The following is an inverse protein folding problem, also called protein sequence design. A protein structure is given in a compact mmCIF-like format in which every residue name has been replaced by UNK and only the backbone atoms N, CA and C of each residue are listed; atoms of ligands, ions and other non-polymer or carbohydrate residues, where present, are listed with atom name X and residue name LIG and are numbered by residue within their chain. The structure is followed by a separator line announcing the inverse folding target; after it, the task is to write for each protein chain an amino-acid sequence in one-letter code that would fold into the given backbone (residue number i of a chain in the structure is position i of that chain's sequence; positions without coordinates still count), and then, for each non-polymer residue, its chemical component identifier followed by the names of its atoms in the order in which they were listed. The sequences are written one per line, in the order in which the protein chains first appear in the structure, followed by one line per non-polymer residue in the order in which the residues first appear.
data_IF_899700657725
#
_entry.id   IF_899700657725
#
_cell.length_a   1.000
_cell.length_b   1.000
_cell.length_c   1.000
_cell.angle_alpha   90.00
_cell.angle_beta   90.00
_cell.angle_gamma   90.00
#
_symmetry.space_group_name_H-M   'P 1'
#
loop_
_entity.id
_entity.type
_entity.pdbx_description
1 polymer ?
#
# COMPACT_ATOMS: atom_id res chain seq x y z
N UNK A 1 24.37 -29.46 -36.34
CA UNK A 1 24.42 -28.76 -34.89
C UNK A 1 23.47 -27.90 -34.53
N UNK A 2 22.63 -28.15 -33.60
CA UNK A 2 21.82 -27.25 -32.93
C UNK A 2 21.89 -26.34 -31.62
N UNK A 3 21.77 -25.20 -32.21
CA UNK A 3 21.89 -24.28 -31.20
C UNK A 3 20.95 -23.87 -30.29
N UNK A 4 21.71 -24.67 -28.96
CA UNK A 4 20.67 -24.09 -27.67
C UNK A 4 20.54 -22.88 -27.57
N UNK A 5 19.44 -22.51 -27.90
CA UNK A 5 18.53 -21.13 -27.56
C UNK A 5 19.13 -20.77 -25.64
N UNK A 6 19.76 -20.07 -25.23
CA UNK A 6 20.25 -19.74 -24.28
C UNK A 6 18.66 -18.75 -23.94
N UNK A 7 18.42 -19.54 -22.33
CA UNK A 7 16.74 -18.93 -21.89
C UNK A 7 17.82 -17.34 -21.23
N UNK A 8 17.17 -16.47 -21.50
CA UNK A 8 17.82 -15.24 -20.77
C UNK A 8 16.74 -15.05 -19.68
N UNK A 9 17.26 -15.62 -18.42
CA UNK A 9 16.85 -15.12 -16.88
C UNK A 9 16.39 -13.63 -16.83
N UNK A 10 14.95 -13.46 -17.09
CA UNK A 10 14.95 -11.80 -16.84
C UNK A 10 14.96 -12.06 -15.17
N UNK A 11 15.81 -11.14 -15.13
CA UNK A 11 16.17 -10.61 -13.88
C UNK A 11 14.80 -10.43 -12.77
N UNK A 12 14.61 -11.40 -11.97
CA UNK A 12 13.13 -11.79 -11.26
C UNK A 12 13.41 -10.62 -10.34
N UNK A 13 12.75 -9.20 -10.30
CA UNK A 13 12.41 -7.98 -9.53
C UNK A 13 11.59 -9.08 -8.38
N UNK A 14 12.10 -9.24 -7.37
CA UNK A 14 11.30 -9.80 -6.52
C UNK A 14 10.56 -8.99 -5.77
N UNK A 15 8.82 -8.70 -6.37
CA UNK A 15 8.34 -7.60 -6.06
C UNK A 15 8.21 -7.25 -4.85
N UNK A 16 7.64 -6.05 -4.15
CA UNK A 16 6.98 -5.53 -3.30
C UNK A 16 6.74 -6.19 -1.77
N UNK A 17 7.17 -6.18 -0.64
CA UNK A 17 6.57 -7.33 0.35
C UNK A 17 5.68 -6.38 1.51
N UNK A 18 5.22 -6.42 2.67
CA UNK A 18 4.58 -6.03 3.22
C UNK A 18 5.47 -4.54 4.22
N UNK A 19 6.89 -5.45 4.23
CA UNK A 19 7.99 -5.01 5.32
C UNK A 19 8.42 -3.62 4.59
N UNK A 20 8.13 -3.35 3.35
CA UNK A 20 8.91 -2.23 2.29
C UNK A 20 7.90 -0.94 2.59
N UNK A 21 6.40 -0.63 3.14
CA UNK A 21 5.73 -0.47 3.33
C UNK A 21 5.13 -0.21 5.02
N UNK A 22 4.93 -1.26 5.46
CA UNK A 22 4.31 -1.30 7.16
C UNK A 22 5.59 -1.37 7.79
N UNK A 23 6.35 -0.05 8.24
CA UNK A 23 7.29 -0.58 9.29
C UNK A 23 7.07 -0.55 10.80
N UNK A 24 6.22 -0.69 10.73
CA UNK A 24 5.63 -0.81 12.54
C UNK A 24 3.95 -1.35 12.71
N UNK A 25 3.72 -2.19 13.27
CA UNK A 25 2.27 -2.19 13.88
C UNK A 25 2.22 -2.44 15.26
N UNK A 26 1.24 -2.23 16.03
CA UNK A 26 0.93 -2.82 17.37
C UNK A 26 0.49 -4.07 17.65
N UNK A 27 0.32 -4.62 16.29
CA UNK A 27 -0.10 -6.08 16.62
C UNK A 27 -0.85 -6.63 14.76
N UNK A 28 -0.32 -7.69 14.15
CA UNK A 28 -0.67 -8.09 12.90
C UNK A 28 -2.20 -8.89 13.01
N UNK A 29 -2.99 -8.31 14.14
CA UNK A 29 -4.37 -9.22 14.21
C UNK A 29 -5.35 -8.17 14.16
N UNK A 30 -5.32 -6.92 14.06
CA UNK A 30 -6.05 -5.87 13.74
C UNK A 30 -6.11 -5.89 11.78
N UNK A 31 -5.22 -6.44 11.15
CA UNK A 31 -5.36 -6.26 10.39
C UNK A 31 -6.53 -6.74 8.94
N UNK A 32 -7.15 -5.87 8.02
CA UNK A 32 -8.62 -6.40 7.60
C UNK A 32 -8.27 -6.96 5.88
N UNK A 33 -8.89 -7.74 5.79
CA UNK A 33 -9.06 -8.43 3.91
C UNK A 33 -10.07 -7.33 3.90
N UNK A 34 -9.97 -6.46 3.01
CA UNK A 34 -10.90 -5.36 2.41
C UNK A 34 -11.28 -5.96 0.93
N UNK A 35 -12.12 -5.73 0.40
CA UNK A 35 -12.44 -5.82 -1.55
C UNK A 35 -11.91 -4.45 -2.16
N UNK A 36 -11.08 -5.39 -3.01
CA UNK A 36 -9.82 -4.71 -3.63
C UNK A 36 -10.33 -4.87 -5.37
N UNK A 37 -10.13 -3.71 -6.31
CA UNK A 37 -10.28 -4.27 -7.93
C UNK A 37 -9.25 -5.29 -8.14
N UNK A 38 -9.87 -6.26 -9.28
CA UNK A 38 -8.71 -7.73 -9.58
C UNK A 38 -7.50 -6.78 -9.96
N UNK A 39 -6.46 -7.35 -9.60
CA UNK A 39 -4.83 -6.95 -10.20
C UNK A 39 -4.51 -5.69 -9.28
N UNK A 40 -5.27 -5.36 -8.23
CA UNK A 40 -4.83 -4.75 -7.25
C UNK A 40 -3.25 -4.90 -6.64
N UNK A 41 -2.36 -3.95 -6.45
CA UNK A 41 -0.80 -4.35 -6.02
C UNK A 41 -0.84 -3.58 -4.89
N UNK A 42 0.17 -4.32 -3.55
CA UNK A 42 0.79 -3.84 -2.86
C UNK A 42 1.36 -2.10 -2.99
N UNK A 43 0.83 -1.38 -2.18
CA UNK A 43 1.35 -0.30 -2.18
C UNK A 43 0.45 0.64 -2.87
N UNK A 44 -1.09 0.34 -3.32
CA UNK A 44 -2.06 0.55 -3.55
C UNK A 44 -2.67 1.60 -2.79
N UNK A 45 -3.66 2.47 -3.10
CA UNK A 45 -4.53 3.13 -1.84
C UNK A 45 -6.05 2.35 -2.08
N UNK A 46 -6.47 1.89 -1.43
CA UNK A 46 -7.92 1.20 -1.58
C UNK A 46 -8.84 1.77 -0.46
N UNK A 47 -10.55 1.70 -0.84
CA UNK A 47 -11.55 2.16 -0.41
C UNK A 47 -11.29 1.64 1.42
N UNK A 48 -11.92 1.88 2.27
CA UNK A 48 -11.92 1.28 3.42
C UNK A 48 -13.69 1.24 3.57
N UNK A 49 -13.79 0.63 4.03
CA UNK A 49 -15.70 0.42 4.21
C UNK A 49 -16.35 1.04 5.49
N UNK A 50 -15.25 1.18 6.85
CA UNK A 50 -15.85 1.45 7.64
C UNK A 50 -15.49 2.73 8.04
N UNK A 51 -14.53 3.41 6.93
CA UNK A 51 -14.13 4.69 7.03
C UNK A 51 -14.94 5.83 5.51
N UNK A 52 -15.74 6.03 5.95
CA UNK A 52 -16.04 6.45 4.07
C UNK A 52 -15.29 8.05 3.57
N UNK A 53 -14.99 7.90 2.43
CA UNK A 53 -13.87 8.61 2.10
C UNK A 53 -12.50 8.60 2.57
N UNK A 54 -11.75 7.72 3.46
CA UNK A 54 -10.53 8.05 3.86
C UNK A 54 -9.94 5.91 3.06
N UNK A 55 -8.82 6.60 2.48
CA UNK A 55 -8.35 4.99 1.90
C UNK A 55 -7.06 4.95 2.59
N UNK A 56 -6.65 3.71 2.64
CA UNK A 56 -5.86 2.39 3.19
C UNK A 56 -4.85 2.11 2.22
N UNK A 57 -3.65 2.10 2.21
CA UNK A 57 -2.41 1.39 1.46
C UNK A 57 -2.53 -0.57 1.97
N UNK A 58 -2.90 -0.52 0.43
CA UNK A 58 -2.76 -2.04 0.21
C UNK A 58 -1.44 -3.01 0.93
N UNK A 59 -1.28 -3.52 1.89
CA UNK A 59 0.09 -4.39 2.40
C UNK A 59 0.01 -5.70 1.86
N UNK A 60 -0.67 -6.05 1.09
CA UNK A 60 -0.56 -7.31 -0.05
C UNK A 60 -1.08 -6.79 -1.35
N UNK A 61 -0.41 -7.78 -2.26
CA UNK A 61 -1.23 -8.16 -3.49
C UNK A 61 -2.38 -8.28 -3.91
N UNK A 62 -3.98 -8.38 -4.42
CA UNK A 62 -5.20 -8.55 -4.58
C UNK A 62 -4.88 -10.15 -4.86
N UNK A 63 -5.67 -10.54 -3.92
CA UNK A 63 -6.00 -12.67 -4.12
C UNK A 63 -7.48 -12.45 -3.80
N UNK A 64 -8.39 -13.26 -4.49
CA UNK A 64 -9.64 -13.53 -4.14
C UNK A 64 -10.42 -12.26 -4.18
N UNK A 65 -10.25 -11.13 -4.60
CA UNK A 65 -10.98 -9.74 -4.83
C UNK A 65 -10.70 -8.95 -3.63
N UNK A 66 -9.28 -9.42 -3.04
CA UNK A 66 -9.23 -8.58 -1.37
C UNK A 66 -7.65 -8.38 -1.40
N UNK A 67 -7.39 -7.63 0.08
CA UNK A 67 -5.86 -7.32 -0.15
C UNK A 67 -6.15 -7.28 1.25
N UNK A 68 -4.74 -6.94 1.79
CA UNK A 68 -4.59 -6.79 3.59
C UNK A 68 -4.41 -5.05 3.93
N UNK A 69 -5.25 -4.62 4.56
CA UNK A 69 -4.81 -3.05 5.13
C UNK A 69 -4.72 -3.67 6.84
N UNK A 70 -3.96 -2.27 7.48
CA UNK A 70 -3.66 -2.29 8.51
C UNK A 70 -4.42 -0.93 8.69
N UNK A 71 -5.59 -1.46 9.64
CA UNK A 71 -6.71 0.30 9.98
C UNK A 71 -5.85 1.02 11.49
N UNK A 72 -5.39 0.19 11.94
CA UNK A 72 -5.06 0.90 12.95
C UNK A 72 -3.89 0.99 13.96
N UNK A 73 -2.64 1.92 14.19
CA UNK A 73 -1.44 2.03 15.10
C UNK A 73 -0.33 0.89 14.54
N UNK A 74 -0.25 1.92 13.27
CA UNK A 74 0.85 1.42 12.68
C UNK A 74 1.57 2.35 12.05
N UNK A 75 3.17 2.48 11.03
CA UNK A 75 3.47 3.45 10.82
C UNK A 75 3.56 2.58 9.55
N UNK A 76 3.54 3.88 8.07
CA UNK A 76 3.38 3.67 6.88
C UNK A 76 4.39 4.34 6.33
N UNK A 77 5.79 3.37 5.59
CA UNK A 77 6.47 4.46 4.77
C UNK A 77 6.46 4.37 3.35
N UNK A 78 6.29 5.57 2.83
CA UNK A 78 5.56 5.93 1.37
C UNK A 78 6.87 6.21 0.28
N UNK A 79 8.06 5.80 0.77
CA UNK A 79 9.19 6.03 0.29
C UNK A 79 8.75 5.39 -1.24
N UNK A 80 8.08 4.13 -1.24
CA UNK A 80 8.04 3.65 -3.06
C UNK A 80 6.25 3.93 -3.40
N UNK A 81 5.36 5.01 -2.96
CA UNK A 81 4.20 5.32 -3.04
C UNK A 81 4.55 6.55 -4.02
N UNK A 82 4.11 6.94 -5.04
CA UNK A 82 4.04 7.58 -6.17
C UNK A 82 3.20 9.15 -5.20
N UNK A 83 4.25 10.31 -5.48
CA UNK A 83 3.25 11.26 -4.35
C UNK A 83 1.92 11.55 -5.06
N UNK A 84 1.80 11.38 -6.89
CA UNK A 84 0.13 11.48 -6.85
C UNK A 84 -0.94 10.43 -6.56
N UNK A 85 -0.02 8.95 -6.41
CA UNK A 85 -1.39 8.54 -5.91
C UNK A 85 -1.64 9.29 -4.01
N UNK A 86 -0.76 9.34 -3.15
CA UNK A 86 -0.63 9.77 -2.15
C UNK A 86 -1.90 11.12 -2.11
N UNK A 87 -1.56 12.08 -2.80
CA UNK A 87 -2.27 12.97 -3.12
C UNK A 87 -3.61 13.02 -3.45
N UNK A 88 -3.91 11.73 -4.52
CA UNK A 88 -5.33 11.19 -4.08
C UNK A 88 -6.24 10.34 -3.34
N UNK A 89 -5.48 9.91 -2.57
CA UNK A 89 -5.76 9.17 -1.41
C UNK A 89 -6.45 10.05 -0.25
N UNK A 90 -5.56 11.51 0.02
CA UNK A 90 -6.36 12.14 1.01
C UNK A 90 -7.72 12.74 0.70
N UNK A 91 -8.54 12.33 1.54
CA UNK A 91 -10.20 12.81 1.50
C UNK A 91 -10.06 14.06 1.70
N UNK A 92 -9.17 15.04 2.50
CA UNK A 92 -9.18 16.76 2.02
C UNK A 92 -7.76 17.22 1.76
N UNK A 93 -7.58 18.57 0.95
CA UNK A 93 -6.53 18.95 0.22
C UNK A 93 -5.62 18.67 -0.52
N UNK A 94 -5.93 16.99 -0.97
CA UNK A 94 -5.29 16.54 -1.79
C UNK A 94 -3.58 16.45 -1.96
N UNK A 95 -3.49 16.35 -0.74
CA UNK A 95 -1.63 16.14 -0.57
C UNK A 95 -1.31 15.57 0.96
N UNK A 96 0.17 15.29 1.12
CA UNK A 96 0.24 14.57 2.29
C UNK A 96 -0.27 15.06 3.39
N UNK A 97 -0.29 16.18 3.67
CA UNK A 97 -1.05 16.86 5.24
C UNK A 97 -2.25 16.16 5.49
N UNK A 98 -2.88 16.64 4.20
CA UNK A 98 -4.24 15.76 4.18
C UNK A 98 -4.56 14.31 4.30
N UNK A 99 -3.88 13.54 3.83
CA UNK A 99 -3.62 11.72 4.29
C UNK A 99 -3.02 11.92 5.68
N UNK A 100 -1.87 12.36 5.98
CA UNK A 100 -1.61 12.41 7.67
C UNK A 100 -2.92 12.75 8.66
N UNK A 101 -3.36 13.60 7.98
CA UNK A 101 -4.55 14.15 8.94
C UNK A 101 -5.55 13.21 8.98
N UNK A 102 -6.16 12.16 7.94
CA UNK A 102 -6.47 10.76 7.65
C UNK A 102 -6.79 9.74 8.95
N UNK A 103 -5.06 9.63 8.84
CA UNK A 103 -4.36 8.61 9.57
C UNK A 103 -4.23 9.18 11.04
N UNK A 104 -4.21 10.64 11.34
CA UNK A 104 -4.19 10.66 12.94
C UNK A 104 -4.89 10.12 14.01
N UNK A 105 -6.78 10.37 13.20
CA UNK A 105 -7.40 9.58 14.73
C UNK A 105 -7.24 8.04 14.95
N UNK A 106 -6.52 7.30 13.74
CA UNK A 106 -6.38 6.01 14.13
C UNK A 106 -4.99 5.40 14.25
N UNK A 107 -4.04 6.32 15.13
CA UNK A 107 -3.03 6.06 14.91
C UNK A 107 -1.89 5.90 13.79
N UNK A 108 -2.28 6.11 12.40
CA UNK A 108 -1.71 5.76 11.56
C UNK A 108 -0.64 7.01 11.32
N UNK A 109 0.58 6.29 11.40
CA UNK A 109 1.61 7.50 10.83
C UNK A 109 2.34 7.19 9.33
N UNK A 110 2.33 8.64 8.82
CA UNK A 110 3.05 8.11 7.36
C UNK A 110 4.22 8.79 7.29
N UNK A 111 5.35 8.31 6.89
CA UNK A 111 6.66 8.65 7.02
C UNK A 111 7.40 8.35 5.48
N UNK A 112 8.22 8.79 5.02
CA UNK A 112 9.18 8.65 3.83
C UNK A 112 8.76 10.08 3.20
N UNK A 113 8.86 10.23 2.51
CA UNK A 113 9.17 11.20 0.52
C UNK A 113 8.72 10.40 0.19
N UNK A 114 7.77 10.72 -0.74
CA UNK A 114 6.65 10.10 -1.56
C UNK A 114 7.51 9.83 -2.70
N UNK A 115 7.67 8.80 -3.72
CA UNK A 115 7.88 8.97 -5.14
C UNK A 115 8.11 10.05 -6.02
N UNK A 116 8.89 10.43 -6.76
CA UNK A 116 8.33 11.39 -7.54
C UNK A 116 7.42 11.09 -8.68
#
# INVERSE_FOLDING_TARGET
MSEAKMKSTGNETLGHVTGDFLKWEATPLTREAVTASKGTKIGTFVDYPLRTGKKLLALTDEQDGKVLVQPHNCIIDLSLVAATAVNAAASTGGNLDGLKKDGDPYGIVYQGAPAA
#
